data_IF_710639988656
#
_entry.id   IF_710639988656
#
_cell.length_a   1.000
_cell.length_b   1.000
_cell.length_c   1.000
_cell.angle_alpha   90.00
_cell.angle_beta   90.00
_cell.angle_gamma   90.00
#
_symmetry.space_group_name_H-M   'P 1'
#
loop_
_entity.id
_entity.type
_entity.pdbx_description
1 polymer ?
#
# COMPACT_ATOMS: atom_id res chain seq x y z
N UNK A 1 -30.24 9.25 -2.70
CA UNK A 1 -29.35 9.98 -2.76
C UNK A 1 -29.79 10.70 -4.45
N UNK A 2 -29.66 12.41 -4.94
CA UNK A 2 -29.71 12.97 -5.71
C UNK A 2 -28.61 12.66 -6.61
N UNK A 3 -28.62 12.33 -7.89
CA UNK A 3 -27.82 11.65 -8.76
C UNK A 3 -26.46 13.24 -9.27
N UNK A 4 -26.83 14.29 -8.52
CA UNK A 4 -25.96 15.54 -8.98
C UNK A 4 -25.68 16.37 -7.87
N UNK A 5 -24.60 16.39 -7.59
CA UNK A 5 -23.76 17.27 -5.98
C UNK A 5 -24.28 18.66 -6.42
N UNK A 6 -24.81 19.39 -5.28
CA UNK A 6 -25.12 20.70 -4.47
C UNK A 6 -24.00 21.10 -4.77
N UNK A 7 -23.92 22.81 -5.44
CA UNK A 7 -23.01 23.60 -5.48
C UNK A 7 -22.75 23.91 -3.59
N UNK A 8 -21.46 23.34 -3.32
CA UNK A 8 -21.16 24.35 -1.81
C UNK A 8 -20.89 25.60 -1.59
N UNK A 9 -22.11 25.97 -0.43
CA UNK A 9 -21.51 26.94 0.36
C UNK A 9 -21.48 26.33 1.80
N UNK A 10 -20.12 26.93 1.76
CA UNK A 10 -19.23 26.32 3.31
C UNK A 10 -19.67 26.61 4.81
N UNK A 11 -20.86 27.80 4.63
CA UNK A 11 -21.50 28.56 5.88
C UNK A 11 -22.36 27.86 6.06
N UNK A 12 -22.65 27.20 5.15
CA UNK A 12 -24.77 26.32 5.40
C UNK A 12 -24.76 25.04 5.14
N UNK A 13 -23.16 24.39 4.84
CA UNK A 13 -23.18 23.02 4.99
C UNK A 13 -23.77 22.29 6.51
N UNK A 14 -24.90 21.68 6.66
CA UNK A 14 -24.67 20.65 7.89
C UNK A 14 -23.74 20.03 8.52
N UNK A 15 -23.18 20.54 9.46
CA UNK A 15 -22.22 19.86 9.90
C UNK A 15 -22.50 18.56 10.66
N UNK A 16 -23.71 17.67 10.94
CA UNK A 16 -24.26 16.45 11.35
C UNK A 16 -24.32 15.60 10.37
N UNK A 17 -23.66 14.30 10.71
CA UNK A 17 -23.87 13.18 9.80
C UNK A 17 -22.81 13.19 8.51
N UNK A 18 -22.65 12.35 7.61
CA UNK A 18 -21.86 11.74 6.48
C UNK A 18 -22.22 12.94 5.75
N UNK A 19 -21.38 13.84 5.08
CA UNK A 19 -20.96 14.15 4.19
C UNK A 19 -19.80 14.11 3.20
N UNK A 20 -20.26 14.41 1.74
CA UNK A 20 -19.56 14.15 0.30
C UNK A 20 -18.65 15.20 -0.11
N UNK A 21 -17.83 15.63 -0.16
CA UNK A 21 -17.20 17.05 -0.65
C UNK A 21 -16.56 16.82 -1.91
N UNK A 22 -17.05 16.76 -3.37
CA UNK A 22 -16.33 16.80 -4.26
C UNK A 22 -15.78 18.36 -4.78
N UNK A 23 -14.00 18.22 -4.85
CA UNK A 23 -13.29 19.30 -5.02
C UNK A 23 -12.20 19.28 -6.01
N UNK A 24 -12.19 19.57 -7.26
CA UNK A 24 -11.14 19.46 -8.24
C UNK A 24 -9.77 20.40 -7.86
N UNK A 25 -8.63 20.40 -8.67
CA UNK A 25 -7.73 21.04 -8.44
C UNK A 25 -7.92 22.92 -8.39
N UNK A 26 -7.72 23.73 -7.36
CA UNK A 26 -8.05 24.85 -7.54
C UNK A 26 -9.32 25.25 -7.20
N UNK A 27 -10.19 24.59 -6.81
CA UNK A 27 -11.90 24.87 -6.25
C UNK A 27 -11.73 25.40 -4.90
N UNK A 28 -10.61 25.78 -4.40
CA UNK A 28 -10.65 26.09 -2.92
C UNK A 28 -10.62 25.23 -1.73
N UNK A 29 -10.18 23.75 -1.94
CA UNK A 29 -10.46 22.83 -0.96
C UNK A 29 -9.91 23.72 0.24
N UNK A 30 -8.89 24.12 0.58
CA UNK A 30 -8.03 24.91 1.64
C UNK A 30 -9.37 25.72 2.56
N UNK A 31 -9.22 26.18 1.35
CA UNK A 31 -10.50 27.37 1.69
C UNK A 31 -11.73 26.56 2.44
N UNK A 32 -12.65 25.82 2.10
CA UNK A 32 -13.42 25.26 2.52
C UNK A 32 -12.99 24.25 3.78
N UNK A 33 -11.61 23.96 3.88
CA UNK A 33 -11.43 23.29 5.03
C UNK A 33 -11.26 24.17 6.26
N UNK A 34 -10.42 25.24 6.22
CA UNK A 34 -10.65 26.47 7.27
C UNK A 34 -11.82 27.01 7.72
N UNK A 35 -13.05 27.27 6.49
CA UNK A 35 -14.00 27.61 6.97
C UNK A 35 -15.13 26.70 7.83
N UNK A 36 -14.96 25.20 7.61
CA UNK A 36 -15.72 24.55 8.46
C UNK A 36 -15.15 24.64 9.37
N UNK A 37 -13.61 24.36 9.73
CA UNK A 37 -12.91 24.36 11.07
C UNK A 37 -13.31 25.00 12.16
N UNK A 38 -13.43 26.66 11.53
CA UNK A 38 -13.87 27.82 12.35
C UNK A 38 -15.33 27.48 12.84
N UNK A 39 -16.21 27.18 11.68
CA UNK A 39 -17.92 26.79 12.61
C UNK A 39 -17.53 26.02 13.47
N UNK A 40 -16.90 24.82 13.08
CA UNK A 40 -17.30 23.39 14.41
C UNK A 40 -16.66 24.26 15.69
N UNK A 41 -15.56 24.94 15.57
CA UNK A 41 -14.99 25.74 17.07
C UNK A 41 -15.88 26.79 17.50
N UNK A 42 -16.40 27.75 16.52
CA UNK A 42 -17.78 28.80 17.19
C UNK A 42 -18.86 27.79 16.87
N UNK A 43 -19.20 26.95 16.80
CA UNK A 43 -20.52 26.42 16.99
C UNK A 43 -21.71 26.97 15.25
N UNK A 44 -21.27 27.57 14.46
CA UNK A 44 -21.90 28.48 13.96
C UNK A 44 -22.16 27.92 12.31
N UNK A 45 -23.56 28.57 11.57
CA UNK A 45 -24.03 27.67 10.46
C UNK A 45 -25.71 27.54 11.42
N UNK A 46 -26.05 28.38 12.51
CA UNK A 46 -27.25 28.23 12.87
C UNK A 46 -28.14 27.00 12.54
N UNK A 47 -29.19 27.33 11.72
CA UNK A 47 -29.53 24.71 11.74
C UNK A 47 -29.36 24.02 10.93
N UNK A 48 -27.86 24.66 10.48
CA UNK A 48 -26.96 23.60 9.98
C UNK A 48 -25.43 23.27 10.80
N UNK A 49 -25.55 24.36 12.03
CA UNK A 49 -24.36 24.30 12.90
C UNK A 49 -24.06 22.58 13.65
N UNK A 50 -23.30 22.85 14.21
CA UNK A 50 -22.91 21.27 15.09
C UNK A 50 -23.65 21.60 16.45
N UNK A 51 -24.00 21.04 17.50
CA UNK A 51 -24.71 20.92 18.25
C UNK A 51 -24.15 22.08 19.41
N UNK A 52 -22.66 21.93 19.31
CA UNK A 52 -21.96 22.39 20.15
C UNK A 52 -20.80 23.13 19.90
N UNK A 53 -20.17 24.38 20.51
CA UNK A 53 -18.46 24.12 19.79
C UNK A 53 -17.98 23.36 20.66
N UNK A 54 -16.61 22.97 19.57
CA UNK A 54 -15.83 21.96 19.72
C UNK A 54 -14.77 22.42 20.39
N UNK A 55 -13.38 21.61 20.78
CA UNK A 55 -12.43 22.21 21.01
C UNK A 55 -11.62 21.66 19.55
N UNK A 56 -10.14 22.33 19.55
CA UNK A 56 -9.29 21.74 18.64
C UNK A 56 -8.67 20.23 18.75
N UNK A 57 -8.77 19.43 19.96
CA UNK A 57 -8.66 18.01 19.87
C UNK A 57 -9.84 17.14 19.37
N UNK A 58 -11.36 17.76 19.29
CA UNK A 58 -12.14 17.47 19.17
C UNK A 58 -12.44 17.38 17.75
N UNK A 59 -11.67 17.47 16.91
CA UNK A 59 -12.27 18.25 15.31
C UNK A 59 -10.91 17.13 14.91
N UNK A 60 -10.69 15.79 14.34
CA UNK A 60 -10.08 15.01 13.89
C UNK A 60 -10.09 15.30 12.47
N UNK A 61 -8.97 15.68 12.06
CA UNK A 61 -8.57 15.74 10.80
C UNK A 61 -7.55 14.68 10.15
N UNK A 62 -7.64 13.84 9.55
CA UNK A 62 -6.60 13.03 8.50
C UNK A 62 -6.35 13.30 7.15
N UNK A 63 -5.25 13.21 6.71
CA UNK A 63 -4.31 13.08 5.06
C UNK A 63 -3.44 12.09 5.33
N UNK A 64 -2.73 12.14 4.00
CA UNK A 64 -2.28 10.99 3.76
C UNK A 64 -0.50 11.02 3.69
N UNK A 65 -0.20 12.50 4.00
CA UNK A 65 1.36 12.94 4.37
C UNK A 65 1.84 13.88 5.70
N UNK A 66 2.77 13.43 5.62
CA UNK A 66 3.45 14.10 6.56
C UNK A 66 3.52 15.85 6.48
N UNK A 67 4.34 16.20 5.08
CA UNK A 67 3.75 17.54 4.66
C UNK A 67 2.53 18.13 5.02
N UNK A 68 1.55 17.13 4.32
CA UNK A 68 -0.03 18.11 4.01
C UNK A 68 -0.29 17.95 5.88
N UNK A 69 0.21 17.15 6.51
CA UNK A 69 -0.79 17.17 8.20
C UNK A 69 0.11 19.01 9.07
N UNK A 70 1.30 19.13 8.51
CA UNK A 70 2.27 20.33 9.36
C UNK A 70 1.63 21.49 8.36
N UNK A 71 1.31 21.63 6.84
CA UNK A 71 0.70 22.72 6.23
C UNK A 71 -0.58 22.54 6.73
N UNK A 72 -1.30 22.04 7.05
CA UNK A 72 -2.82 22.09 7.11
C UNK A 72 -2.72 22.48 8.38
N UNK A 73 -2.16 21.99 9.70
CA UNK A 73 -1.95 22.53 10.88
C UNK A 73 -1.62 23.67 10.94
N UNK A 74 -0.34 24.47 10.12
CA UNK A 74 0.27 25.74 10.29
C UNK A 74 -1.03 26.85 9.43
N UNK A 75 -1.93 26.28 8.71
CA UNK A 75 -2.92 26.81 7.96
C UNK A 75 -3.71 26.98 9.12
N UNK A 76 -4.21 26.19 9.84
CA UNK A 76 -6.00 26.03 10.85
C UNK A 76 -5.58 27.54 11.58
N UNK A 77 -4.34 27.15 12.15
CA UNK A 77 -3.84 28.06 13.06
C UNK A 77 -3.43 29.13 12.76
N UNK A 78 -3.40 29.60 11.25
CA UNK A 78 -3.16 30.76 11.24
C UNK A 78 -4.24 31.51 10.81
N UNK A 79 -5.66 30.60 10.20
CA UNK A 79 -7.26 31.07 10.29
C UNK A 79 -7.76 31.47 11.62
N UNK A 80 -7.39 30.67 12.67
CA UNK A 80 -7.94 30.50 13.76
C UNK A 80 -7.46 32.28 14.41
N UNK A 81 -5.88 32.42 14.21
CA UNK A 81 -5.24 33.82 14.82
C UNK A 81 -5.94 34.98 14.09
N UNK A 82 -6.31 34.93 12.47
CA UNK A 82 -6.60 35.79 12.07
C UNK A 82 -7.63 36.07 12.40
N UNK A 83 -8.70 35.21 12.43
CA UNK A 83 -10.35 35.38 13.20
C UNK A 83 -10.62 36.06 13.96
N UNK A 84 -9.47 35.69 15.31
CA UNK A 84 -9.35 36.14 16.47
C UNK A 84 -9.05 37.80 16.86
N UNK A 85 -7.89 38.08 16.02
CA UNK A 85 -8.12 39.36 15.27
C UNK A 85 -8.85 40.38 14.86
N UNK A 86 -9.49 39.40 13.58
CA UNK A 86 -11.02 40.02 13.09
C UNK A 86 -12.18 40.32 14.35
N UNK A 87 -12.39 39.52 15.39
CA UNK A 87 -13.32 39.76 16.00
C UNK A 87 -12.81 40.88 17.50
N UNK A 88 -11.38 40.88 17.93
CA UNK A 88 -11.37 41.91 18.40
C UNK A 88 -11.16 43.45 17.77
N UNK A 89 -10.83 43.32 16.65
CA UNK A 89 -11.60 44.25 15.66
C UNK A 89 -12.27 45.24 15.14
N UNK A 90 -13.55 43.76 15.10
CA UNK A 90 -14.94 44.11 14.74
C UNK A 90 -15.12 44.51 12.91
N UNK A 91 -13.41 44.07 12.40
CA UNK A 91 -13.55 44.21 10.74
C UNK A 91 -12.58 43.57 10.25
N UNK A 92 -12.71 43.44 9.03
CA UNK A 92 -11.75 42.34 8.43
C UNK A 92 -11.86 42.44 6.88
N UNK A 93 -10.72 42.38 5.91
CA UNK A 93 -10.90 42.83 4.69
C UNK A 93 -11.05 41.63 4.08
N UNK A 94 -10.96 40.21 4.68
CA UNK A 94 -10.85 38.95 4.29
C UNK A 94 -12.37 38.41 4.05
N UNK A 95 -13.06 38.02 2.99
CA UNK A 95 -14.23 38.14 2.62
C UNK A 95 -14.65 36.92 3.48
N UNK A 96 -13.98 35.63 3.85
CA UNK A 96 -14.63 34.94 4.43
C UNK A 96 -14.91 35.35 6.27
N UNK A 97 -13.89 36.06 6.44
CA UNK A 97 -14.22 35.92 7.83
C UNK A 97 -14.62 37.46 7.77
N UNK A 98 -15.32 38.03 6.93
CA UNK A 98 -16.25 39.15 6.86
C UNK A 98 -17.66 38.19 7.29
N UNK A 99 -17.99 37.32 6.49
CA UNK A 99 -19.45 36.60 6.80
C UNK A 99 -19.41 35.50 8.02
N UNK A 100 -18.26 34.93 8.06
CA UNK A 100 -18.13 34.21 9.86
C UNK A 100 -18.67 35.78 10.63
N UNK A 101 -18.05 36.96 10.91
CA UNK A 101 -18.09 37.98 11.76
C UNK A 101 -19.77 38.52 12.32
N UNK A 102 -20.64 38.29 10.95
CA UNK A 102 -21.34 38.56 10.72
C UNK A 102 -22.62 37.86 11.27
N UNK A 103 -21.96 36.51 11.61
CA UNK A 103 -22.87 35.12 12.18
C UNK A 103 -22.45 35.05 13.57
N UNK A 104 -21.44 35.66 13.96
CA UNK A 104 -20.88 35.76 15.30
C UNK A 104 -21.75 36.76 16.27
N UNK A 105 -22.53 36.66 17.14
CA UNK A 105 -23.36 37.20 18.05
C UNK A 105 -22.55 38.36 18.86
N UNK A 106 -21.56 37.06 19.31
CA UNK A 106 -20.39 37.93 20.85
C UNK A 106 -18.92 38.05 20.48
N UNK A 107 -18.39 38.73 19.84
CA UNK A 107 -17.37 39.18 19.27
C UNK A 107 -16.47 38.75 19.69
N UNK A 108 -16.31 39.08 21.32
CA UNK A 108 -15.21 39.41 22.30
C UNK A 108 -15.46 37.59 23.17
N UNK A 109 -16.15 37.01 23.21
CA UNK A 109 -16.22 35.35 23.50
C UNK A 109 -15.82 34.99 22.53
N UNK A 110 -16.09 34.97 21.57
CA UNK A 110 -15.50 34.13 20.56
C UNK A 110 -14.06 34.44 20.27
N UNK A 111 -13.24 35.74 20.81
CA UNK A 111 -11.91 36.12 20.61
C UNK A 111 -11.26 35.51 21.83
N UNK A 112 -12.01 34.72 22.76
CA UNK A 112 -11.59 34.13 23.94
C UNK A 112 -11.43 33.06 23.81
N UNK A 113 -12.12 32.20 23.22
CA UNK A 113 -12.47 31.24 22.56
C UNK A 113 -11.41 30.48 21.40
N UNK A 114 -11.09 31.53 20.31
CA UNK A 114 -10.27 31.42 19.56
C UNK A 114 -8.83 31.80 20.13
N UNK A 115 -8.62 32.49 21.10
CA UNK A 115 -7.42 32.56 21.91
C UNK A 115 -6.95 30.96 22.13
N UNK A 116 -8.00 30.20 22.94
CA UNK A 116 -7.76 29.13 23.58
C UNK A 116 -7.27 28.07 22.76
N UNK A 117 -8.10 27.95 21.90
CA UNK A 117 -7.80 26.91 20.46
C UNK A 117 -6.21 27.52 19.80
N UNK A 118 -6.15 28.74 19.72
CA UNK A 118 -4.70 28.85 19.02
C UNK A 118 -3.47 28.47 19.99
N UNK A 119 -3.75 28.32 21.41
CA UNK A 119 -3.09 28.21 22.31
C UNK A 119 -2.50 26.64 22.52
N UNK A 120 -3.64 25.83 22.27
CA UNK A 120 -3.68 24.31 22.24
C UNK A 120 -3.84 23.95 20.90
N UNK A 121 -3.17 24.60 19.91
CA UNK A 121 -3.11 24.22 18.33
C UNK A 121 -1.32 23.05 18.14
N UNK A 122 -0.84 22.96 19.28
CA UNK A 122 -0.06 21.21 19.47
C UNK A 122 -0.91 20.58 19.45
N UNK A 123 -1.76 20.48 20.42
CA UNK A 123 -2.88 19.29 20.81
C UNK A 123 -3.74 18.65 19.65
N UNK A 124 -3.84 19.70 18.73
CA UNK A 124 -4.92 19.65 17.72
C UNK A 124 -4.72 18.49 16.88
N UNK A 125 -6.15 17.46 17.09
CA UNK A 125 -6.61 16.09 16.11
C UNK A 125 -6.55 15.96 14.69
N UNK A 126 -4.61 16.88 14.04
CA UNK A 126 -4.56 16.98 13.08
C UNK A 126 -3.21 15.57 12.75
N UNK A 127 -3.67 15.10 11.96
CA UNK A 127 -2.89 12.92 11.89
C UNK A 127 -2.51 12.87 10.57
N UNK A 128 -1.51 12.07 10.08
CA UNK A 128 -1.88 11.29 9.01
C UNK A 128 -2.75 10.10 9.30
N UNK A 129 -3.42 9.42 8.13
CA UNK A 129 -4.10 8.10 9.04
C UNK A 129 -3.64 6.90 9.18
N UNK A 130 -2.07 6.83 9.35
CA UNK A 130 -1.23 6.09 10.41
C UNK A 130 -1.21 6.51 11.20
N UNK A 131 -0.56 7.79 11.55
CA UNK A 131 -0.44 8.38 13.04
C UNK A 131 -1.75 8.24 13.75
N UNK A 132 -3.17 8.69 13.16
CA UNK A 132 -4.61 8.05 13.48
C UNK A 132 -4.75 7.27 14.22
N UNK A 133 -4.87 5.53 13.19
CA UNK A 133 -4.81 4.76 13.77
C UNK A 133 -3.90 3.96 15.16
N UNK A 134 -2.76 4.49 14.71
CA UNK A 134 -1.39 4.29 15.97
C UNK A 134 -1.78 4.72 16.91
N UNK A 135 -1.84 5.78 17.37
CA UNK A 135 -3.00 6.71 18.46
C UNK A 135 -4.25 5.76 18.86
N UNK A 136 -4.76 5.37 18.21
CA UNK A 136 -6.06 4.76 18.83
C UNK A 136 -5.78 3.28 19.12
N UNK A 137 -4.66 2.90 18.30
CA UNK A 137 -4.40 1.16 19.22
C UNK A 137 -3.74 1.78 20.67
N UNK A 138 -2.67 2.77 20.42
CA UNK A 138 -2.57 2.75 22.06
C UNK A 138 -3.29 3.28 22.80
N UNK A 139 -4.16 4.26 22.56
CA UNK A 139 -5.49 4.83 23.88
C UNK A 139 -5.72 3.40 24.26
N UNK A 140 -6.26 2.47 23.36
CA UNK A 140 -6.75 1.41 23.71
C UNK A 140 -6.26 0.30 23.88
N UNK A 141 -4.74 0.16 24.36
CA UNK A 141 -4.14 -0.79 24.13
C UNK A 141 -4.68 -2.36 24.95
N UNK A 142 -5.74 -2.36 25.51
CA UNK A 142 -5.95 -3.40 26.47
C UNK A 142 -7.18 -4.16 25.54
N UNK A 143 -7.91 -3.37 24.67
CA UNK A 143 -8.82 -4.03 24.07
C UNK A 143 -8.55 -4.30 22.68
N UNK A 144 -7.13 -3.71 22.35
CA UNK A 144 -6.30 -4.20 21.23
C UNK A 144 -5.17 -5.15 21.52
N UNK A 145 -5.30 -5.70 22.54
CA UNK A 145 -3.78 -6.53 22.58
C UNK A 145 -2.69 -5.98 22.22
N UNK A 146 -2.54 -4.79 22.20
CA UNK A 146 -1.07 -4.29 21.87
C UNK A 146 -0.13 -3.90 22.95
N UNK A 147 1.07 -4.40 22.56
CA UNK A 147 2.22 -3.52 23.34
C UNK A 147 2.09 -2.23 23.54
N UNK A 148 2.45 -2.05 25.38
CA UNK A 148 2.73 -0.81 25.40
C UNK A 148 3.72 0.39 24.59
N UNK A 149 4.46 -0.64 24.48
CA UNK A 149 5.82 -0.05 23.72
C UNK A 149 5.59 -1.12 22.51
N UNK A 150 5.57 0.04 20.60
CA UNK A 150 5.98 -0.69 19.83
C UNK A 150 6.91 0.16 19.14
N UNK A 151 7.78 -0.66 18.24
CA UNK A 151 8.70 -0.04 17.52
C UNK A 151 7.75 0.00 16.06
N UNK A 152 7.42 1.24 15.31
CA UNK A 152 7.33 0.99 13.99
C UNK A 152 8.83 0.36 13.48
N UNK A 153 8.04 -0.31 12.11
CA UNK A 153 9.16 -0.70 10.87
C UNK A 153 9.03 0.01 9.99
N UNK A 154 9.52 0.47 9.32
CA UNK A 154 9.22 1.47 7.87
C UNK A 154 9.59 0.59 6.88
N UNK A 155 10.67 -0.02 6.75
CA UNK A 155 10.55 -0.86 5.95
C UNK A 155 11.06 -2.86 5.98
N UNK A 156 10.15 -3.37 5.52
CA UNK A 156 9.72 -4.87 5.80
C UNK A 156 10.29 -5.33 4.52
N UNK A 157 10.90 -4.79 3.65
CA UNK A 157 11.65 -5.51 2.21
C UNK A 157 12.95 -6.57 3.07
N UNK A 158 13.27 -6.15 3.86
CA UNK A 158 14.22 -7.35 4.30
C UNK A 158 13.81 -7.89 5.14
N UNK A 159 12.49 -8.73 5.89
CA UNK A 159 11.78 -8.91 6.99
C UNK A 159 11.17 -10.31 5.60
N UNK A 160 10.04 -8.86 4.59
CA UNK A 160 9.65 -10.54 3.42
C UNK A 160 10.66 -10.96 2.80
N UNK A 161 12.19 -10.86 2.37
CA UNK A 161 12.55 -11.24 1.77
C UNK A 161 13.48 -12.71 3.13
N UNK A 162 13.47 -12.21 4.44
CA UNK A 162 13.88 -13.39 5.05
C UNK A 162 12.76 -14.55 5.14
N UNK A 163 11.50 -14.13 5.42
CA UNK A 163 10.63 -14.86 5.36
C UNK A 163 10.54 -15.85 4.01
N UNK A 164 10.38 -15.17 2.59
CA UNK A 164 10.67 -15.87 1.09
C UNK A 164 12.01 -16.52 1.75
N UNK A 165 12.87 -16.24 1.93
CA UNK A 165 14.14 -17.29 1.88
C UNK A 165 14.17 -17.90 2.51
N UNK A 166 13.59 -18.00 3.67
CA UNK A 166 13.07 -19.36 4.88
C UNK A 166 12.15 -20.11 4.20
N UNK A 167 10.88 -19.61 3.92
CA UNK A 167 10.17 -20.47 2.53
C UNK A 167 10.38 -21.38 1.78
N UNK A 168 11.72 -20.83 0.95
CA UNK A 168 12.67 -21.85 0.09
C UNK A 168 13.15 -22.74 0.54
N UNK A 169 13.74 -22.30 1.37
CA UNK A 169 15.10 -23.31 2.13
C UNK A 169 14.20 -24.14 2.75
N UNK A 170 12.88 -24.33 3.20
CA UNK A 170 12.45 -25.22 4.07
C UNK A 170 11.67 -26.14 2.78
N UNK A 171 10.82 -25.36 2.07
CA UNK A 171 10.03 -26.35 0.38
C UNK A 171 11.17 -27.02 -0.59
N UNK A 172 11.55 -26.09 -1.00
CA UNK A 172 12.39 -25.79 -1.65
C UNK A 172 13.83 -27.29 -1.83
N UNK A 173 14.65 -27.00 -1.09
CA UNK A 173 16.09 -27.65 -0.58
C UNK A 173 15.40 -28.88 -0.91
N UNK A 174 14.62 -29.40 0.15
CA UNK A 174 14.17 -30.80 0.32
C UNK A 174 13.71 -31.33 -1.29
N UNK A 175 13.69 -30.92 -1.92
CA UNK A 175 12.69 -31.43 -3.49
C UNK A 175 14.22 -32.48 -4.43
N UNK A 176 13.49 -33.37 -4.94
CA UNK A 176 13.87 -34.58 -5.55
C UNK A 176 14.69 -33.51 -7.14
N UNK A 177 15.19 -34.04 -7.57
CA UNK A 177 15.94 -33.04 -8.90
C UNK A 177 14.85 -32.67 -9.66
N UNK A 178 14.15 -33.64 -10.24
CA UNK A 178 13.09 -33.72 -11.12
C UNK A 178 12.26 -32.27 -11.25
N UNK A 179 11.69 -32.44 -9.89
CA UNK A 179 10.51 -31.53 -9.04
C UNK A 179 11.57 -29.83 -9.47
N UNK A 180 12.57 -30.02 -7.95
CA UNK A 180 13.49 -28.69 -8.20
C UNK A 180 13.60 -27.90 -9.68
N UNK A 181 13.66 -29.00 -10.57
CA UNK A 181 14.17 -28.65 -11.96
C UNK A 181 13.15 -27.83 -12.14
N UNK A 182 11.51 -28.34 -12.37
CA UNK A 182 10.44 -27.50 -12.92
C UNK A 182 10.50 -26.06 -11.91
N UNK A 183 10.60 -25.88 -10.32
CA UNK A 183 10.64 -25.26 -9.70
C UNK A 183 11.57 -23.97 -10.55
N UNK A 184 12.93 -24.37 -10.72
CA UNK A 184 14.09 -23.64 -11.15
C UNK A 184 13.36 -22.72 -12.39
N UNK A 185 13.23 -23.23 -13.30
CA UNK A 185 12.35 -23.12 -14.64
C UNK A 185 11.52 -21.94 -14.50
N UNK A 186 10.73 -21.46 -13.12
CA UNK A 186 9.41 -20.72 -12.93
C UNK A 186 10.14 -19.31 -12.31
N UNK A 187 11.05 -20.03 -11.21
CA UNK A 187 11.66 -19.14 -9.89
C UNK A 187 13.15 -19.79 -9.86
N UNK A 188 14.16 -18.40 -10.50
CA UNK A 188 15.39 -19.19 -10.28
C UNK A 188 16.10 -19.07 -8.81
N UNK A 189 15.29 -18.52 -8.13
CA UNK A 189 15.58 -18.72 -6.05
C UNK A 189 14.51 -17.65 -5.77
N UNK A 190 14.65 -17.54 -4.50
CA UNK A 190 13.58 -16.79 -3.40
C UNK A 190 13.55 -15.12 -3.85
N UNK A 191 15.00 -14.70 -4.04
CA UNK A 191 14.15 -13.04 -4.84
C UNK A 191 13.36 -13.35 -6.38
N UNK A 192 13.64 -14.33 -7.17
CA UNK A 192 13.01 -14.13 -8.74
C UNK A 192 11.09 -14.41 -7.70
N UNK A 193 11.02 -15.23 -6.75
CA UNK A 193 9.40 -16.06 -6.00
C UNK A 193 8.94 -14.55 -5.71
N UNK A 194 9.60 -13.73 -4.43
CA UNK A 194 8.96 -12.89 -3.94
C UNK A 194 9.25 -11.91 -4.69
N UNK A 195 9.43 -11.86 -5.66
CA UNK A 195 9.23 -10.39 -6.74
C UNK A 195 7.97 -10.55 -7.42
N UNK A 196 7.63 -12.18 -7.67
CA UNK A 196 5.99 -12.11 -8.44
C UNK A 196 5.17 -12.58 -7.31
N UNK A 197 5.38 -12.22 -6.46
CA UNK A 197 4.21 -12.61 -4.99
C UNK A 197 4.05 -11.06 -4.21
N UNK A 198 5.20 -10.13 -4.28
CA UNK A 198 5.03 -9.07 -3.56
C UNK A 198 3.71 -8.26 -3.10
N UNK A 199 3.50 -8.01 -4.36
CA UNK A 199 2.15 -7.27 -4.56
C UNK A 199 0.92 -8.39 -3.72
N UNK A 200 1.05 -9.11 -3.41
CA UNK A 200 0.02 -9.98 -2.48
C UNK A 200 0.24 -10.34 -1.21
N UNK A 201 1.52 -9.78 -1.21
CA UNK A 201 2.01 -9.87 0.59
C UNK A 201 1.31 -8.37 1.36
N UNK A 202 0.86 -7.40 0.27
CA UNK A 202 0.28 -6.39 1.07
C UNK A 202 -0.70 -6.18 0.66
N UNK A 203 -1.66 -6.32 1.54
CA UNK A 203 -3.71 -6.23 1.58
C UNK A 203 -4.03 -7.62 1.53
N UNK A 204 -4.99 -7.87 0.84
CA UNK A 204 -5.94 -8.94 0.81
C UNK A 204 -5.03 -10.21 0.41
N UNK A 205 -4.91 -11.41 0.71
CA UNK A 205 -5.05 -12.34 0.26
C UNK A 205 -5.41 -13.35 -1.27
N UNK A 206 -4.89 -13.43 -2.50
CA UNK A 206 -5.51 -13.55 -3.40
C UNK A 206 -6.30 -14.89 -3.10
N UNK A 207 -7.51 -15.09 -3.91
CA UNK A 207 -8.33 -15.96 -4.30
C UNK A 207 -7.77 -17.20 -4.79
N UNK A 208 -7.58 -18.19 -4.82
CA UNK A 208 -7.24 -18.96 -5.77
C UNK A 208 -8.46 -19.68 -5.98
N UNK A 209 -9.08 -19.60 -7.90
CA UNK A 209 -9.80 -20.26 -8.16
C UNK A 209 -9.95 -21.78 -7.64
N UNK A 210 -9.23 -22.23 -8.09
CA UNK A 210 -9.25 -23.47 -8.45
C UNK A 210 -7.64 -24.21 -7.08
N UNK A 211 -7.89 -24.02 -5.95
CA UNK A 211 -7.00 -24.30 -5.09
C UNK A 211 -6.59 -25.85 -5.30
N UNK A 212 -5.54 -26.58 -4.99
CA UNK A 212 -4.98 -27.90 -4.77
C UNK A 212 -5.77 -28.26 -3.56
N UNK A 213 -5.87 -29.32 -3.35
CA UNK A 213 -6.29 -30.24 -2.36
C UNK A 213 -5.03 -30.09 -0.61
N UNK A 214 -6.21 -29.75 -0.12
CA UNK A 214 -4.64 -29.46 1.45
C UNK A 214 -3.76 -30.31 1.42
N UNK A 215 -4.17 -31.64 1.14
CA UNK A 215 -3.05 -32.97 1.22
C UNK A 215 -2.15 -33.01 -0.05
N UNK A 216 -2.63 -32.43 -1.06
CA UNK A 216 -1.66 -32.34 -2.28
C UNK A 216 -0.30 -31.36 -2.32
N UNK A 217 0.87 -32.38 -2.39
CA UNK A 217 2.13 -32.15 -2.19
C UNK A 217 2.66 -32.19 -3.79
N UNK A 218 3.90 -31.29 -3.44
CA UNK A 218 4.33 -30.88 -5.19
C UNK A 218 5.06 -32.28 -5.57
N UNK A 219 5.07 -33.61 -4.74
CA UNK A 219 5.28 -34.67 -5.08
C UNK A 219 4.27 -35.32 -5.62
N UNK A 220 3.61 -35.71 -4.58
CA UNK A 220 2.39 -36.32 -5.62
C UNK A 220 1.38 -35.19 -6.80
N UNK A 221 1.14 -34.39 -7.03
CA UNK A 221 1.02 -33.60 -7.85
C UNK A 221 1.98 -33.98 -9.50
N UNK A 222 3.11 -33.60 -8.85
CA UNK A 222 4.30 -34.40 -9.59
C UNK A 222 3.91 -35.89 -9.92
N UNK A 223 3.99 -36.63 -9.52
CA UNK A 223 3.45 -38.08 -9.90
C UNK A 223 2.32 -38.00 -10.70
N UNK A 224 0.99 -37.61 -10.47
CA UNK A 224 -0.46 -37.30 -10.78
C UNK A 224 -0.09 -37.33 -12.19
N UNK A 225 0.88 -36.23 -12.62
CA UNK A 225 1.41 -35.20 -13.88
C UNK A 225 1.71 -36.47 -14.74
N UNK A 226 3.59 -36.82 -14.11
CA UNK A 226 3.54 -37.84 -14.83
C UNK A 226 2.98 -39.07 -15.26
N UNK A 227 2.35 -39.66 -14.18
CA UNK A 227 1.49 -40.84 -14.69
C UNK A 227 0.08 -40.48 -15.89
N UNK A 228 -0.16 -39.05 -15.67
CA UNK A 228 -1.11 -38.95 -16.51
C UNK A 228 -0.37 -38.74 -18.07
N UNK A 229 0.69 -38.11 -18.56
CA UNK A 229 1.70 -38.10 -19.61
C UNK A 229 1.91 -39.26 -20.27
N UNK A 230 2.33 -40.32 -18.99
CA UNK A 230 2.80 -41.83 -19.79
C UNK A 230 1.48 -42.49 -19.76
N UNK A 231 -0.39 -42.20 -19.42
CA UNK A 231 -0.93 -43.16 -20.22
C UNK A 231 -1.25 -42.14 -21.90
N UNK A 232 -1.08 -41.41 -21.98
CA UNK A 232 -1.39 -40.51 -23.18
C UNK A 232 -0.08 -40.53 -23.89
N UNK A 233 1.03 -40.81 -23.25
CA UNK A 233 1.80 -41.57 -24.55
C UNK A 233 1.90 -43.18 -24.54
N UNK A 234 1.19 -43.77 -23.92
CA UNK A 234 0.62 -44.85 -23.94
C UNK A 234 0.05 -45.44 -25.24
N UNK A 235 -1.01 -44.27 -25.08
CA UNK A 235 -2.22 -44.77 -26.06
C UNK A 235 -2.05 -43.92 -27.13
N UNK A 236 -1.01 -43.05 -27.32
CA UNK A 236 -0.52 -42.66 -28.76
C UNK A 236 0.06 -43.79 -29.64
N UNK A 237 1.06 -44.24 -28.18
CA UNK A 237 1.91 -45.48 -29.26
C UNK A 237 1.23 -47.01 -29.42
N UNK A 238 -0.10 -47.29 -29.28
CA UNK A 238 -1.28 -47.79 -29.17
C UNK A 238 -1.95 -47.55 -30.97
N UNK A 239 -2.47 -46.17 -30.93
CA UNK A 239 -2.83 -46.00 -31.88
C UNK A 239 -2.30 -45.51 -33.40
N UNK A 240 -0.61 -45.47 -32.94
CA UNK A 240 0.48 -45.15 -34.07
C UNK A 240 0.52 -46.80 -33.91
N UNK A 241 0.82 -47.91 -33.61
CA UNK A 241 0.98 -49.32 -33.96
C UNK A 241 0.27 -49.55 -34.88
N UNK A 242 -1.41 -49.07 -35.20
CA UNK A 242 -2.06 -49.43 -36.53
C UNK A 242 -2.01 -48.36 -37.88
N UNK A 243 -0.72 -48.01 -37.41
CA UNK A 243 -0.22 -47.24 -38.95
C UNK A 243 1.14 -47.07 -38.94
N UNK A 244 1.38 -47.52 -40.43
CA UNK A 244 2.70 -48.23 -41.01
C UNK A 244 4.12 -47.34 -40.19
N UNK A 245 4.50 -48.35 -40.31
CA UNK A 245 6.67 -48.18 -39.71
C UNK A 245 7.00 -46.87 -39.52
N UNK A 246 6.33 -45.61 -40.09
CA UNK A 246 7.48 -44.49 -40.51
C UNK A 246 7.34 -43.10 -39.33
N UNK A 247 6.44 -43.41 -38.62
CA UNK A 247 5.93 -43.21 -37.19
C UNK A 247 7.25 -43.56 -36.14
N UNK A 248 7.91 -44.33 -36.01
CA UNK A 248 8.59 -45.22 -35.24
C UNK A 248 9.63 -44.21 -34.95
N UNK A 249 10.04 -43.29 -36.32
CA UNK A 249 11.52 -43.15 -36.30
C UNK A 249 11.27 -41.67 -35.84
N UNK A 250 9.82 -41.06 -35.63
CA UNK A 250 10.09 -39.79 -35.47
C UNK A 250 10.34 -39.82 -33.40
N UNK A 251 9.65 -41.02 -33.40
CA UNK A 251 9.77 -41.39 -31.31
C UNK A 251 11.45 -41.80 -31.20
N UNK A 252 11.80 -42.18 -32.11
CA UNK A 252 13.30 -42.72 -31.61
C UNK A 252 14.00 -41.52 -31.58
N UNK A 253 13.92 -40.88 -32.31
CA UNK A 253 14.23 -39.03 -32.12
C UNK A 253 14.02 -37.90 -31.02
N UNK A 254 12.69 -38.54 -30.70
CA UNK A 254 12.43 -37.79 -29.62
C UNK A 254 12.38 -38.30 -28.06
N UNK A 255 12.94 -39.67 -28.10
CA UNK A 255 13.61 -40.19 -26.97
C UNK A 255 15.01 -40.00 -26.74
N UNK A 256 15.86 -39.27 -27.90
CA UNK A 256 16.98 -38.94 -28.01
C UNK A 256 16.65 -37.48 -27.38
N UNK A 257 15.80 -36.89 -27.08
CA UNK A 257 15.78 -35.57 -26.01
C UNK A 257 15.71 -36.43 -24.47
N UNK A 258 17.24 -36.64 -24.22
CA UNK A 258 17.37 -36.95 -22.97
C UNK A 258 16.85 -36.36 -22.09
N UNK A 259 16.92 -36.75 -20.70
CA UNK A 259 16.49 -36.01 -19.64
C UNK A 259 17.75 -35.08 -19.21
N UNK A 260 17.40 -33.75 -19.50
CA UNK A 260 18.65 -32.74 -19.06
C UNK A 260 19.67 -33.13 -18.17
N UNK A 261 20.75 -33.84 -19.17
CA UNK A 261 21.78 -33.90 -19.06
C UNK A 261 22.98 -32.77 -19.02
N UNK A 262 23.00 -32.35 -17.34
CA UNK A 262 24.25 -31.46 -17.32
C UNK A 262 25.56 -31.76 -18.31
N UNK A 263 25.63 -30.80 -19.39
CA UNK A 263 26.76 -30.80 -19.95
C UNK A 263 28.07 -30.42 -18.49
N UNK A 264 29.11 -31.71 -18.81
CA UNK A 264 30.41 -31.72 -17.96
C UNK A 264 31.09 -30.36 -19.41
N UNK A 265 31.46 -29.18 -18.67
CA UNK A 265 32.12 -28.50 -19.88
C UNK A 265 33.82 -28.98 -19.57
N UNK A 266 34.12 -29.92 -20.49
CA UNK A 266 35.77 -30.09 -20.61
C UNK A 266 36.75 -29.13 -20.93
N UNK A 267 36.95 -28.88 -19.98
CA UNK A 267 38.64 -27.57 -19.78
C UNK A 267 39.55 -28.63 -20.17
N UNK A 268 40.18 -28.29 -21.68
CA UNK A 268 41.23 -29.06 -22.24
C UNK A 268 41.72 -27.50 -23.29
N UNK A 269 42.95 -27.31 -21.91
CA UNK A 269 43.85 -26.73 -22.37
C UNK A 269 44.36 -26.40 -23.87
N UNK A 270 44.67 -25.31 -24.27
CA UNK A 270 45.35 -24.64 -25.76
C UNK A 270 46.20 -24.21 -25.13
N UNK A 271 47.72 -23.86 -24.67
CA UNK A 271 49.10 -23.77 -24.60
C UNK A 271 49.23 -23.85 -26.03
N UNK A 272 49.55 -23.05 -27.00
CA UNK A 272 50.67 -22.72 -27.65
C UNK A 272 50.60 -21.09 -27.93
N UNK A 273 51.90 -20.94 -27.39
CA UNK A 273 52.97 -19.33 -27.46
C UNK A 273 53.30 -19.02 -28.57
N UNK A 274 52.56 -17.90 -28.96
CA UNK A 274 54.30 -16.80 -29.68
C UNK A 274 54.35 -15.39 -28.68
N UNK A 275 55.68 -15.25 -28.80
CA UNK A 275 56.52 -14.59 -27.87
C UNK A 275 56.33 -12.85 -28.61
N UNK A 276 55.81 -11.66 -28.15
CA UNK A 276 57.21 -10.38 -28.06
C UNK A 276 56.51 -9.29 -28.18
N UNK A 277 57.20 -8.56 -26.99
CA UNK A 277 56.98 -6.80 -27.14
C UNK A 277 55.82 -6.19 -26.96
N UNK A 278 55.29 -5.31 -26.64
CA UNK A 278 56.24 -4.23 -26.13
C UNK A 278 55.75 -3.08 -25.05
N UNK A 279 56.56 -2.16 -24.69
CA UNK A 279 56.29 -0.99 -23.71
C UNK A 279 55.10 -0.36 -23.14
N UNK A 280 55.20 0.56 -21.50
CA UNK A 280 54.18 1.54 -21.64
C UNK A 280 53.03 1.38 -20.51
N UNK A 281 53.22 1.71 -19.04
CA UNK A 281 53.66 3.10 -18.52
C UNK A 281 52.71 3.72 -18.65
N UNK A 282 51.94 4.79 -18.19
CA UNK A 282 52.29 5.87 -17.14
C UNK A 282 50.98 5.83 -16.60
N UNK A 283 50.53 6.27 -14.96
CA UNK A 283 49.98 6.97 -14.18
C UNK A 283 48.21 6.26 -14.06
#
# INVERSE_FOLDING_TARGET
MNDVAETLDPLRLPLTGERLIEASAGTGKTFTIAALYLRLLLGLGSAAAFPRPLTVEELLVVTFTEAATEELRGRIRSNIHELRIACLRESTDNPLYARLLEEISDKKQAAQWLLLAERQMDEAAVFTIHGFCQRMLSLNAFESGMLFEQQLIEDESLLRYQACADFWRRHCYPLPRDIAQVVFDVWKGPKALLKDIDRYLQGEAPVIKAPPSQEETLASRHEQILARINQVKQQWCEAVSGAGSTVRIIWHRSQKIQPWQSGEMDRKDHRVGARRDEKLSVT
#
